data_IF_210429169827
#
_entry.id   IF_210429169827
#
_cell.length_a   1.000
_cell.length_b   1.000
_cell.length_c   1.000
_cell.angle_alpha   90.00
_cell.angle_beta   90.00
_cell.angle_gamma   90.00
#
_symmetry.space_group_name_H-M   'P 1'
#
loop_
_entity.id
_entity.type
_entity.pdbx_description
1 polymer ?
#
# COMPACT_ATOMS: atom_id res chain seq x y z
N UNK A 1 11.03 -12.80 4.05
CA UNK A 1 10.27 -12.62 4.89
C UNK A 1 8.90 -13.89 4.93
N UNK A 2 8.74 -13.76 6.25
CA UNK A 2 7.81 -14.74 6.15
C UNK A 2 6.31 -14.39 6.00
N UNK A 3 5.42 -15.49 5.31
CA UNK A 3 3.36 -14.81 5.56
C UNK A 3 3.04 -14.24 6.73
N UNK A 4 3.84 -15.11 7.80
CA UNK A 4 3.17 -14.59 9.30
C UNK A 4 3.53 -13.56 9.81
N UNK A 5 4.89 -13.10 9.78
CA UNK A 5 5.14 -11.52 9.66
C UNK A 5 4.77 -10.29 8.85
N UNK A 6 3.99 -11.00 7.91
CA UNK A 6 3.56 -9.84 7.05
C UNK A 6 1.60 -9.59 8.07
N UNK A 7 1.33 -10.84 7.55
CA UNK A 7 -0.05 -10.85 8.53
C UNK A 7 -0.03 -10.07 10.02
N UNK A 8 1.33 -10.31 10.76
CA UNK A 8 0.83 -9.40 11.80
C UNK A 8 1.10 -8.16 11.81
N UNK A 9 1.82 -7.61 10.69
CA UNK A 9 2.10 -6.31 10.36
C UNK A 9 0.37 -6.00 9.84
N UNK A 10 0.10 -6.27 9.07
CA UNK A 10 -1.42 -5.78 8.40
C UNK A 10 -2.14 -5.56 9.63
N UNK A 11 -2.52 -6.66 10.35
CA UNK A 11 -3.37 -7.05 11.28
C UNK A 11 -3.31 -5.64 12.44
N UNK A 12 -2.48 -5.62 12.52
CA UNK A 12 -1.73 -4.55 13.80
C UNK A 12 -1.63 -3.02 13.34
N UNK A 13 -2.01 -2.84 11.87
CA UNK A 13 -1.97 -1.48 10.84
C UNK A 13 -3.78 -1.79 11.00
N UNK A 14 -4.38 -2.89 10.67
CA UNK A 14 -5.62 -2.67 10.37
C UNK A 14 -6.67 -2.45 12.12
N UNK A 15 -6.24 -2.83 13.03
CA UNK A 15 -6.63 -2.86 14.55
C UNK A 15 -6.81 -1.27 14.98
N UNK A 16 -6.22 -0.46 14.04
CA UNK A 16 -6.21 0.93 14.43
C UNK A 16 -7.39 1.68 13.48
N UNK A 17 -8.43 2.33 14.07
CA UNK A 17 -9.63 3.34 14.38
C UNK A 17 -8.87 4.44 13.68
N UNK A 18 -7.87 4.74 12.92
CA UNK A 18 -7.27 6.38 12.11
C UNK A 18 -6.89 5.92 11.19
N UNK A 19 -6.96 6.94 10.17
CA UNK A 19 -5.78 6.85 9.43
C UNK A 19 -4.49 6.96 9.61
N UNK A 20 -3.93 6.47 8.77
CA UNK A 20 -1.72 6.00 8.96
C UNK A 20 -1.30 7.56 9.02
N UNK A 21 -0.18 7.59 9.61
CA UNK A 21 0.51 8.79 9.78
C UNK A 21 1.97 8.06 8.15
N UNK A 22 2.39 9.22 8.06
CA UNK A 22 3.65 8.65 6.81
C UNK A 22 4.92 7.93 7.48
N UNK A 23 5.07 8.65 8.80
CA UNK A 23 5.89 7.25 9.69
C UNK A 23 5.75 6.11 9.71
N UNK A 24 4.34 5.40 9.76
CA UNK A 24 3.78 4.24 10.06
C UNK A 24 3.96 3.66 8.92
N UNK A 25 3.78 4.15 7.58
CA UNK A 25 3.61 3.44 6.82
C UNK A 25 5.20 3.67 6.18
N UNK A 26 6.08 4.16 6.49
CA UNK A 26 7.24 3.98 5.85
C UNK A 26 7.73 2.81 6.61
N UNK A 27 7.38 2.65 8.04
CA UNK A 27 8.08 1.51 9.61
C UNK A 27 7.29 0.10 8.45
N UNK A 28 6.07 0.08 7.88
CA UNK A 28 5.41 -0.63 7.32
C UNK A 28 6.12 -1.47 6.13
N UNK A 29 6.45 -0.34 5.29
CA UNK A 29 7.24 -0.66 3.73
C UNK A 29 8.06 -1.05 4.56
N UNK A 30 9.26 -0.55 5.02
CA UNK A 30 10.18 -1.36 5.44
C UNK A 30 10.40 -2.79 6.07
N UNK A 31 9.09 -2.52 6.73
CA UNK A 31 8.47 -4.43 7.32
C UNK A 31 8.19 -5.10 6.59
N UNK A 32 7.18 -4.83 5.18
CA UNK A 32 6.57 -5.87 4.72
C UNK A 32 7.63 -5.77 3.43
N UNK A 33 8.66 -5.32 3.06
CA UNK A 33 9.82 -5.36 1.72
C UNK A 33 8.84 -5.21 0.62
N UNK A 34 9.24 -4.50 -0.65
CA UNK A 34 9.04 -3.64 -1.59
C UNK A 34 7.73 -4.70 -2.56
N UNK A 35 7.96 -5.96 -2.67
CA UNK A 35 7.17 -6.80 -3.55
C UNK A 35 5.55 -6.96 -2.60
N UNK A 36 5.73 -6.79 -1.13
CA UNK A 36 4.48 -6.80 -0.81
C UNK A 36 3.80 -5.51 -0.26
N UNK A 37 4.40 -4.71 -0.69
CA UNK A 37 4.01 -3.04 -0.49
C UNK A 37 2.49 -2.58 -1.01
N UNK A 38 2.23 -3.48 -2.61
CA UNK A 38 0.74 -3.16 -3.53
C UNK A 38 0.06 -4.10 -2.52
N UNK A 39 -0.04 -5.41 -2.18
CA UNK A 39 -0.54 -6.04 -1.59
C UNK A 39 -0.90 -5.02 0.08
N UNK A 40 -0.17 -4.68 0.97
CA UNK A 40 -0.56 -3.74 2.03
C UNK A 40 -1.31 -2.67 2.02
N UNK A 41 -0.91 -1.95 0.73
CA UNK A 41 -1.41 -0.67 -0.42
C UNK A 41 -3.06 -0.44 -0.26
N UNK A 42 -3.22 -2.30 -0.68
CA UNK A 42 -4.45 -2.70 -1.22
C UNK A 42 -5.64 -2.68 0.01
N UNK A 43 -4.78 -3.41 1.12
CA UNK A 43 -5.40 -3.76 2.30
C UNK A 43 -5.59 -2.16 3.72
N UNK A 44 -4.59 -1.75 2.90
CA UNK A 44 -5.25 -0.73 4.03
C UNK A 44 -5.82 0.72 3.54
N UNK A 45 -5.99 0.90 1.93
CA UNK A 45 -7.08 1.50 1.35
C UNK A 45 -8.60 0.93 1.32
N UNK A 46 -8.47 -0.09 1.49
CA UNK A 46 -10.04 -1.30 1.54
C UNK A 46 -10.52 -0.79 2.74
N UNK A 47 -9.46 -0.38 4.00
CA UNK A 47 -10.16 -0.25 5.44
C UNK A 47 -10.35 0.83 5.56
N UNK A 48 -10.16 2.29 4.92
CA UNK A 48 -10.09 3.58 4.62
C UNK A 48 -8.58 4.27 5.72
N UNK A 49 -8.17 3.50 5.50
CA UNK A 49 -6.62 3.80 6.78
C UNK A 49 -5.48 4.80 5.89
N UNK A 50 -5.78 5.04 4.73
CA UNK A 50 -4.96 6.10 3.60
C UNK A 50 -5.52 7.02 3.49
N UNK A 51 -5.31 8.01 3.87
CA UNK A 51 -5.34 9.47 3.82
C UNK A 51 -5.31 10.14 2.21
N UNK A 52 -6.04 10.82 1.86
CA UNK A 52 -5.94 10.99 0.58
C UNK A 52 -4.27 11.26 0.07
N UNK A 53 -3.66 12.80 1.14
CA UNK A 53 -2.49 13.05 2.03
C UNK A 53 -1.38 12.27 1.01
N UNK A 54 -1.89 10.66 1.90
CA UNK A 54 -0.56 9.92 2.22
C UNK A 54 -0.76 8.86 1.08
N UNK A 55 -1.94 8.95 0.20
CA UNK A 55 -2.43 8.03 -1.24
C UNK A 55 -1.29 8.23 -2.28
N UNK A 56 -1.67 9.85 -2.51
CA UNK A 56 -0.54 10.35 -3.65
C UNK A 56 1.11 10.32 -3.38
N UNK A 57 1.07 9.45 -2.14
CA UNK A 57 2.95 9.04 -2.11
C UNK A 57 2.89 7.61 -1.79
N UNK A 58 2.06 7.17 -1.27
CA UNK A 58 2.05 5.40 -1.34
C UNK A 58 1.63 4.68 -2.67
N UNK A 59 0.88 5.24 -3.01
CA UNK A 59 1.03 4.79 -4.34
C UNK A 59 2.17 4.30 -5.81
N UNK A 60 2.99 5.62 -5.83
CA UNK A 60 4.04 5.53 -6.58
C UNK A 60 5.46 4.65 -5.76
N UNK A 61 5.27 4.74 -4.76
CA UNK A 61 6.43 3.94 -3.49
C UNK A 61 6.09 2.42 -3.66
N UNK A 62 4.62 1.97 -3.85
CA UNK A 62 3.98 0.62 -3.99
C UNK A 62 4.26 0.22 -5.41
N UNK A 63 3.81 0.95 -5.96
CA UNK A 63 3.73 0.41 -7.95
C UNK A 63 5.48 0.76 -8.11
N UNK A 64 7.00 1.60 -7.52
CA UNK A 64 7.87 1.07 -7.84
C UNK A 64 8.60 0.20 -7.07
N UNK A 65 8.48 -0.28 -6.21
CA UNK A 65 9.04 -0.92 -4.89
C UNK A 65 8.85 -2.32 -5.30
N UNK A 66 7.78 -3.02 -6.10
CA UNK A 66 7.84 -4.24 -6.52
C UNK A 66 8.64 -4.61 -7.73
N UNK A 67 9.20 -5.68 -8.15
CA UNK A 67 9.75 -6.01 -9.39
C UNK A 67 8.68 -6.50 -10.80
N UNK A 68 7.29 -6.81 -10.10
CA UNK A 68 6.16 -6.60 -11.20
C UNK A 68 4.86 -5.81 -10.57
N UNK A 69 4.70 -4.69 -10.43
CA UNK A 69 3.70 -4.71 -9.67
C UNK A 69 2.33 -4.90 -10.55
N UNK A 70 1.69 -5.05 -11.76
CA UNK A 70 1.41 -5.70 -12.13
C UNK A 70 0.41 -7.12 -12.05
N UNK A 71 1.89 -7.76 -11.56
CA UNK A 71 1.28 -9.32 -11.11
C UNK A 71 0.89 -9.19 -9.09
N UNK A 72 1.06 -7.81 -8.79
CA UNK A 72 0.77 -7.74 -7.29
C UNK A 72 -0.85 -7.15 -7.24
N UNK A 73 -1.45 -6.27 -8.30
CA UNK A 73 -2.73 -6.00 -8.08
C UNK A 73 -3.04 -6.33 -9.42
N UNK A 74 -4.53 -6.50 -9.78
CA UNK A 74 -5.68 -6.03 -10.73
C UNK A 74 -4.69 -5.06 -11.39
N UNK A 75 -5.08 -4.62 -12.80
CA UNK A 75 -4.53 -3.18 -13.31
C UNK A 75 -5.82 -2.25 -13.48
N UNK A 76 -6.93 -2.82 -13.05
CA UNK A 76 -7.72 -1.94 -12.43
C UNK A 76 -7.93 -1.18 -11.54
N UNK A 77 -7.18 -2.32 -10.27
CA UNK A 77 -6.93 -1.56 -9.10
C UNK A 77 -6.24 -0.70 -9.15
N UNK A 78 -4.95 -1.14 -9.61
CA UNK A 78 -4.56 0.21 -9.82
C UNK A 78 -4.36 1.52 -10.17
N UNK A 79 -5.22 1.09 -11.82
CA UNK A 79 -6.15 2.30 -11.94
C UNK A 79 -7.24 3.51 -11.21
N UNK A 80 -7.13 2.57 -10.16
CA UNK A 80 -8.20 3.17 -9.07
C UNK A 80 -7.57 3.87 -7.97
N UNK A 81 -6.50 3.17 -7.65
CA UNK A 81 -5.28 4.01 -6.94
C UNK A 81 -4.64 5.26 -7.33
N UNK A 82 -4.21 5.03 -8.26
CA UNK A 82 -3.85 6.24 -9.14
C UNK A 82 -4.16 7.34 -9.15
N UNK A 83 -5.68 7.11 -10.00
CA UNK A 83 -6.91 8.40 -10.09
C UNK A 83 -7.15 8.56 -8.51
N UNK A 84 -7.12 7.62 -7.07
CA UNK A 84 -7.59 8.28 -6.01
C UNK A 84 -6.43 9.35 -5.40
N UNK A 85 -5.30 8.73 -5.91
CA UNK A 85 -3.92 10.11 -5.72
C UNK A 85 -3.67 11.03 -6.48
N UNK A 86 -5.03 11.12 -7.60
CA UNK A 86 -4.32 12.48 -8.47
C UNK A 86 -3.65 12.05 -9.27
N UNK A 87 -3.07 10.85 -9.77
CA UNK A 87 -1.86 10.55 -10.77
C UNK A 87 -2.29 9.97 -12.00
N UNK A 88 -1.58 9.69 -12.74
CA UNK A 88 -1.59 8.87 -14.17
C UNK A 88 -0.77 7.44 -13.66
N UNK A 89 -1.75 6.24 -14.16
CA UNK A 89 -1.13 5.19 -14.07
C UNK A 89 0.23 5.03 -15.44
N UNK A 90 1.31 4.70 -15.14
CA UNK A 90 2.41 4.64 -15.06
C UNK A 90 2.42 3.40 -16.80
N UNK A 91 2.80 3.90 -18.10
CA UNK A 91 2.30 3.65 -19.24
C UNK A 91 3.58 1.72 -19.35
#
# INVERSE_FOLDING_TARGET
MSQALYEITVNALLDRDRPLTAAEWDAAVARVGGNRVPQLLDELDDAGLIAPGLLARAVPEAWAGADLPWERLPVQRWRELFAGAGLELPG
#
